data_IF_367444243487
#
_entry.id   IF_367444243487
#
_cell.length_a   1.000
_cell.length_b   1.000
_cell.length_c   1.000
_cell.angle_alpha   90.00
_cell.angle_beta   90.00
_cell.angle_gamma   90.00
#
_symmetry.space_group_name_H-M   'P 1'
#
loop_
_entity.id
_entity.type
_entity.pdbx_description
1 polymer ?
#
# COMPACT_ATOMS: atom_id res chain seq x y z
N UNK A 1 7.88 -8.79 9.43
CA UNK A 1 9.36 -9.03 9.24
C UNK A 1 9.56 -8.05 8.63
N UNK A 2 10.15 -7.07 8.40
CA UNK A 2 10.09 -5.51 7.40
C UNK A 2 12.23 -5.94 6.81
N UNK A 3 12.38 -6.14 5.15
CA UNK A 3 13.83 -6.53 5.44
C UNK A 3 14.08 -5.19 4.30
N UNK A 4 15.68 -4.64 4.03
CA UNK A 4 16.08 -3.71 3.49
C UNK A 4 16.49 -4.13 2.35
N UNK A 5 16.10 -4.40 0.92
CA UNK A 5 16.51 -4.72 -0.31
C UNK A 5 17.60 -4.37 -0.74
N UNK A 6 17.90 -2.87 -0.67
CA UNK A 6 18.78 -1.87 -1.21
C UNK A 6 19.29 -0.59 -0.42
N UNK A 7 20.77 -0.30 -0.03
CA UNK A 7 20.99 0.77 0.33
C UNK A 7 21.40 0.20 2.02
N UNK A 8 21.77 1.28 2.48
CA UNK A 8 22.49 0.94 4.16
C UNK A 8 22.08 2.21 5.20
N UNK A 9 20.54 2.32 5.50
CA UNK A 9 20.21 3.25 6.45
C UNK A 9 20.23 3.28 7.18
N UNK A 10 20.43 4.36 7.59
CA UNK A 10 21.21 4.59 9.39
C UNK A 10 19.67 3.90 10.35
N UNK A 11 20.08 3.75 11.77
CA UNK A 11 19.19 3.18 13.02
C UNK A 11 18.39 3.82 12.94
N UNK A 12 18.44 5.31 12.85
CA UNK A 12 17.32 6.41 13.08
C UNK A 12 16.50 5.96 11.63
N UNK A 13 17.02 6.41 10.66
CA UNK A 13 15.84 6.42 9.35
C UNK A 13 14.63 4.83 9.66
N UNK A 14 15.66 3.85 9.60
CA UNK A 14 14.80 2.52 9.72
C UNK A 14 13.93 2.17 10.87
N UNK A 15 14.19 3.23 12.26
CA UNK A 15 13.25 3.41 13.44
C UNK A 15 12.19 4.37 13.12
N UNK A 16 11.78 6.03 12.52
CA UNK A 16 11.27 6.32 11.87
C UNK A 16 10.43 5.37 10.79
N UNK A 17 10.70 4.77 10.03
CA UNK A 17 10.01 4.13 8.64
C UNK A 17 8.65 3.44 10.26
N UNK A 18 9.79 2.61 10.66
CA UNK A 18 8.93 1.37 11.74
C UNK A 18 7.66 1.90 12.50
N UNK A 19 8.09 3.43 13.07
CA UNK A 19 7.27 3.68 13.87
C UNK A 19 5.99 4.55 13.22
N UNK A 20 6.03 5.19 11.83
CA UNK A 20 5.02 5.42 10.92
C UNK A 20 4.21 3.90 10.61
N UNK A 21 4.92 2.93 10.44
CA UNK A 21 4.01 1.71 10.11
C UNK A 21 3.22 1.27 11.31
N UNK A 22 4.04 1.34 12.34
CA UNK A 22 3.13 0.88 13.51
C UNK A 22 1.63 2.07 14.15
N UNK A 23 2.21 3.11 13.76
CA UNK A 23 1.16 4.07 13.96
C UNK A 23 -0.05 3.88 13.00
N UNK A 24 0.20 3.60 11.73
CA UNK A 24 -0.85 3.20 10.56
C UNK A 24 -1.31 1.69 10.84
N UNK A 25 -0.95 1.23 11.59
CA UNK A 25 -1.50 -0.03 11.81
C UNK A 25 -2.36 -0.24 12.86
N UNK A 26 -2.38 1.09 13.79
CA UNK A 26 -2.89 1.00 15.35
C UNK A 26 -4.36 1.92 15.15
N UNK A 27 -3.83 3.14 13.91
CA UNK A 27 -4.92 3.72 13.00
C UNK A 27 -6.18 2.75 12.24
N UNK A 28 -5.66 1.87 11.53
CA UNK A 28 -6.79 1.02 10.63
C UNK A 28 -7.68 0.49 11.21
N UNK A 29 -7.39 0.10 12.46
CA UNK A 29 -8.96 -0.29 13.21
C UNK A 29 -10.01 0.38 13.62
N UNK A 30 -9.22 1.88 13.49
CA UNK A 30 -11.03 3.23 13.39
C UNK A 30 -11.61 3.18 12.26
N UNK A 31 -11.75 2.71 11.12
CA UNK A 31 -11.61 2.79 10.07
C UNK A 31 -12.90 1.84 9.75
N UNK A 32 -14.16 1.44 10.09
CA UNK A 32 -14.98 0.76 9.58
C UNK A 32 -15.21 0.68 7.88
N UNK A 33 -13.89 -0.17 7.10
CA UNK A 33 -13.85 0.24 5.89
C UNK A 33 -15.22 -0.22 5.16
N UNK A 34 -16.10 0.82 4.40
CA UNK A 34 -16.46 0.54 3.52
C UNK A 34 -16.40 -0.07 2.59
N UNK A 35 -17.04 -1.24 1.99
CA UNK A 35 -15.89 -1.69 0.76
C UNK A 35 -15.95 -0.81 -0.22
N UNK A 36 -15.07 -0.34 -0.88
CA UNK A 36 -14.25 0.36 -2.04
C UNK A 36 -14.22 -0.20 -2.61
N UNK A 37 -15.16 -0.56 -3.71
CA UNK A 37 -15.12 -0.95 -5.47
C UNK A 37 -13.75 -0.91 -5.72
N UNK A 38 -13.08 -1.52 -5.48
CA UNK A 38 -11.57 -1.34 -5.59
C UNK A 38 -11.52 -1.75 -7.69
N UNK A 39 -11.50 -0.76 -7.91
CA UNK A 39 -11.44 -0.96 -9.73
C UNK A 39 -10.44 -2.23 -9.83
N UNK A 40 -9.22 -2.38 -9.40
CA UNK A 40 -8.44 -3.12 -9.72
C UNK A 40 -8.83 -4.68 -9.58
N UNK A 41 -9.95 -4.89 -8.11
CA UNK A 41 -10.42 -6.21 -8.03
C UNK A 41 -11.60 -6.46 -8.80
N UNK A 42 -12.10 -5.64 -9.42
CA UNK A 42 -13.16 -5.63 -10.25
C UNK A 42 -12.32 -6.32 -11.27
N UNK A 43 -10.89 -6.02 -12.07
CA UNK A 43 -10.53 -6.68 -13.31
C UNK A 43 -9.73 -7.70 -13.73
N UNK A 44 -9.49 -8.21 -12.03
CA UNK A 44 -8.58 -9.39 -11.59
C UNK A 44 -10.01 -10.58 -11.79
N UNK A 45 -10.99 -10.25 -11.17
CA UNK A 45 -12.20 -11.28 -11.33
C UNK A 45 -12.77 -11.39 -12.63
N UNK A 46 -12.25 -10.18 -13.66
CA UNK A 46 -13.14 -10.40 -15.31
C UNK A 46 -12.15 -10.80 -15.92
N UNK A 47 -10.50 -11.61 -15.30
CA UNK A 47 -9.39 -11.50 -15.92
C UNK A 47 -8.88 -10.72 -17.08
N UNK A 48 -9.33 -9.22 -16.98
CA UNK A 48 -8.93 -8.48 -17.72
C UNK A 48 -7.83 -7.90 -17.94
N UNK A 49 -6.66 -7.93 -19.48
CA UNK A 49 -5.76 -7.35 -19.44
C UNK A 49 -5.03 -6.22 -18.65
N UNK A 50 -4.13 -6.62 -17.94
CA UNK A 50 -3.34 -5.38 -17.32
C UNK A 50 -3.21 -4.12 -18.27
N UNK A 51 -3.63 -2.61 -18.18
CA UNK A 51 -3.57 -1.46 -18.58
C UNK A 51 -2.36 -0.52 -18.34
N UNK A 52 -1.29 -1.19 -18.60
CA UNK A 52 -0.45 -0.22 -17.67
C UNK A 52 -0.21 1.38 -18.87
N UNK A 53 0.29 2.66 -18.45
CA UNK A 53 0.07 3.72 -18.73
C UNK A 53 0.35 4.79 -17.64
N UNK A 54 0.54 5.79 -18.10
CA UNK A 54 0.85 7.45 -17.36
C UNK A 54 -0.57 7.63 -16.11
N UNK A 55 -0.19 7.45 -14.85
CA UNK A 55 -1.72 7.48 -14.40
C UNK A 55 -2.17 6.27 -13.81
N UNK A 56 -1.60 5.13 -14.18
CA UNK A 56 -2.53 3.86 -14.39
C UNK A 56 -2.32 3.59 -12.60
N UNK A 57 -1.53 3.82 -12.09
CA UNK A 57 -0.90 3.76 -10.38
C UNK A 57 -2.04 4.70 -9.42
N UNK A 58 -2.19 5.49 -10.03
CA UNK A 58 -3.31 6.33 -9.16
C UNK A 58 -4.43 5.88 -8.80
N UNK A 59 -5.07 4.80 -9.16
CA UNK A 59 -6.49 4.13 -9.05
C UNK A 59 -5.65 3.00 -8.36
N UNK A 60 -4.70 2.67 -7.83
CA UNK A 60 -4.51 1.90 -6.54
C UNK A 60 -4.54 2.25 -5.25
N UNK A 61 -4.19 3.60 -5.24
CA UNK A 61 -4.30 4.29 -4.04
C UNK A 61 -5.24 4.99 -3.16
N UNK A 62 -6.87 4.32 -3.77
CA UNK A 62 -7.94 5.06 -3.46
C UNK A 62 -8.90 3.89 -2.66
#
# INVERSE_FOLDING_TARGET
>A
MLTVTRGEPTAEELAAVTAVVLALQGSAAREKAKPATQPWARRAQLHLPPRPGAGSWRRSAR
#
